data_IF_985812830677
#
_entry.id   IF_985812830677
#
_cell.length_a   1.000
_cell.length_b   1.000
_cell.length_c   1.000
_cell.angle_alpha   90.00
_cell.angle_beta   90.00
_cell.angle_gamma   90.00
#
_symmetry.space_group_name_H-M   'P 1'
#
loop_
_entity.id
_entity.type
_entity.pdbx_description
1 polymer ?
#
# COMPACT_ATOMS: atom_id res chain seq x y z
N UNK A 1 -7.61 -5.29 -11.72
CA UNK A 1 -5.96 -5.01 -11.68
C UNK A 1 -5.61 -5.54 -10.29
N UNK A 2 -6.06 -4.45 -9.39
CA UNK A 2 -5.71 -4.68 -8.08
C UNK A 2 -5.15 -5.48 -6.84
N UNK A 3 -6.49 -6.93 -7.64
CA UNK A 3 -6.13 -8.23 -6.59
C UNK A 3 -5.49 -9.10 -7.77
N UNK A 4 -5.53 -8.36 -8.15
CA UNK A 4 -4.19 -9.39 -10.14
C UNK A 4 -4.96 -9.92 -10.58
N UNK A 5 -6.21 -10.35 -10.65
CA UNK A 5 -7.04 -11.36 -11.18
C UNK A 5 -7.30 -10.68 -12.70
N UNK A 6 -6.80 -9.17 -13.42
CA UNK A 6 -6.94 -9.19 -14.60
C UNK A 6 -5.23 -8.49 -14.45
N UNK A 7 -4.71 -8.61 -15.47
CA UNK A 7 -3.34 -8.19 -16.00
C UNK A 7 -3.71 -7.19 -16.90
N UNK A 8 -3.17 -5.91 -16.71
CA UNK A 8 -3.67 -4.45 -18.11
C UNK A 8 -2.53 -4.86 -18.54
N UNK A 9 -1.21 -5.14 -18.14
CA UNK A 9 -0.12 -4.91 -19.34
C UNK A 9 -0.54 -6.35 -20.07
N UNK A 10 -0.61 -7.36 -19.93
CA UNK A 10 -1.11 -8.70 -20.88
C UNK A 10 -2.83 -8.64 -21.52
N UNK A 11 -3.89 -7.82 -21.15
CA UNK A 11 -5.10 -7.81 -21.45
C UNK A 11 -5.21 -8.86 -20.97
N UNK A 12 -5.26 -9.64 -19.94
CA UNK A 12 -5.73 -11.33 -19.93
C UNK A 12 -5.98 -11.27 -18.31
N UNK A 13 -7.12 -12.23 -17.99
CA UNK A 13 -7.84 -12.80 -16.65
C UNK A 13 -6.43 -13.41 -16.56
N UNK A 14 -6.36 -13.55 -15.42
CA UNK A 14 -5.21 -14.76 -14.64
C UNK A 14 -5.71 -16.18 -13.48
N UNK A 15 -6.71 -17.10 -14.07
CA UNK A 15 -7.05 -17.65 -13.44
C UNK A 15 -6.13 -18.18 -12.58
N UNK A 16 -4.78 -18.46 -13.16
CA UNK A 16 -3.95 -19.09 -11.83
C UNK A 16 -3.76 -18.57 -9.99
N UNK A 17 -3.95 -17.24 -10.68
CA UNK A 17 -4.39 -16.22 -9.30
C UNK A 17 -5.06 -16.57 -8.27
N UNK A 18 -6.13 -17.47 -8.80
CA UNK A 18 -7.09 -18.24 -7.81
C UNK A 18 -7.11 -18.90 -6.54
N UNK A 19 -6.16 -20.11 -7.98
CA UNK A 19 -5.61 -21.49 -6.99
C UNK A 19 -4.65 -20.64 -6.08
N UNK A 20 -3.56 -19.81 -6.34
CA UNK A 20 -2.27 -18.94 -5.46
C UNK A 20 -3.25 -18.96 -4.37
N UNK A 21 -3.75 -17.85 -4.52
CA UNK A 21 -4.87 -16.98 -3.52
C UNK A 21 -5.26 -18.21 -2.44
N UNK A 22 -6.21 -18.99 -2.78
CA UNK A 22 -6.91 -20.21 -2.26
C UNK A 22 -5.87 -20.96 -1.51
N UNK A 23 -4.33 -21.69 -1.86
CA UNK A 23 -3.52 -22.54 -1.54
C UNK A 23 -2.71 -21.48 -0.67
N UNK A 24 -2.53 -20.06 -0.14
CA UNK A 24 -1.67 -19.29 0.18
C UNK A 24 -2.46 -19.79 1.86
N UNK A 25 -3.74 -19.11 1.19
CA UNK A 25 -4.67 -19.34 2.79
C UNK A 25 -5.41 -20.42 2.83
N UNK A 26 -5.37 -21.77 2.55
CA UNK A 26 -6.35 -22.54 2.63
C UNK A 26 -7.02 -22.96 3.63
N UNK A 27 -6.20 -23.01 4.69
CA UNK A 27 -7.05 -23.34 6.39
C UNK A 27 -7.54 -22.01 6.92
N UNK A 28 -7.46 -20.73 6.38
CA UNK A 28 -8.22 -19.82 6.91
C UNK A 28 -9.73 -19.36 6.35
N UNK A 29 -9.57 -19.42 4.58
CA UNK A 29 -10.31 -19.28 3.79
C UNK A 29 -12.06 -19.80 3.85
N UNK A 30 -11.80 -20.70 3.89
CA UNK A 30 -13.25 -21.69 4.18
C UNK A 30 -13.58 -22.20 2.98
N UNK A 31 -12.72 -22.01 1.94
CA UNK A 31 -13.21 -22.13 0.43
C UNK A 31 -13.61 -23.76 0.23
N UNK A 32 -14.09 -24.33 -0.51
CA UNK A 32 -13.69 -25.66 -1.10
C UNK A 32 -12.89 -25.77 -2.15
N UNK A 33 -12.12 -27.09 -2.60
CA UNK A 33 -11.84 -27.19 -3.82
C UNK A 33 -12.42 -26.96 -4.79
N UNK A 34 -13.77 -27.50 -4.85
CA UNK A 34 -15.08 -27.22 -5.99
C UNK A 34 -15.54 -25.83 -5.96
N UNK A 35 -15.79 -25.36 -5.15
CA UNK A 35 -15.76 -23.96 -5.05
C UNK A 35 -14.73 -23.01 -5.78
N UNK A 36 -13.59 -23.27 -5.62
CA UNK A 36 -12.20 -22.80 -6.50
C UNK A 36 -12.44 -23.14 -7.48
N UNK A 37 -12.17 -24.39 -8.12
CA UNK A 37 -12.32 -25.41 -9.01
C UNK A 37 -13.53 -24.22 -9.96
N UNK A 38 -14.38 -24.03 -9.79
CA UNK A 38 -15.54 -23.55 -10.71
C UNK A 38 -15.02 -22.04 -11.31
N UNK A 39 -15.11 -21.32 -9.81
CA UNK A 39 -14.72 -19.70 -9.98
C UNK A 39 -14.03 -19.98 -10.66
N UNK A 40 -12.08 -20.38 -10.79
CA UNK A 40 -11.19 -20.43 -11.41
C UNK A 40 -11.73 -21.03 -13.25
N UNK A 41 -12.28 -21.81 -13.18
CA UNK A 41 -12.87 -21.59 -14.77
C UNK A 41 -13.78 -21.17 -15.48
N UNK A 42 -14.86 -20.58 -14.43
CA UNK A 42 -15.58 -18.95 -14.57
C UNK A 42 -14.22 -17.81 -15.37
N UNK A 43 -13.08 -17.52 -14.55
CA UNK A 43 -12.19 -16.44 -14.88
C UNK A 43 -11.61 -17.01 -16.16
N UNK A 44 -11.19 -18.52 -16.54
CA UNK A 44 -10.31 -18.97 -17.36
C UNK A 44 -11.29 -18.32 -18.91
N UNK A 45 -12.50 -18.47 -18.60
CA UNK A 45 -13.85 -18.46 -19.92
C UNK A 45 -13.86 -16.69 -20.17
N UNK A 46 -13.29 -15.86 -19.32
CA UNK A 46 -13.86 -14.56 -19.14
C UNK A 46 -13.02 -14.03 -20.78
N UNK A 47 -13.71 -13.64 -21.64
CA UNK A 47 -13.11 -12.98 -23.42
C UNK A 47 -13.89 -11.62 -23.08
N UNK A 48 -13.29 -11.09 -22.60
CA UNK A 48 -13.72 -9.07 -22.69
C UNK A 48 -13.29 -8.56 -23.84
N UNK A 49 -14.65 -8.05 -24.53
CA UNK A 49 -14.04 -7.43 -25.71
C UNK A 49 -12.91 -6.18 -25.95
N UNK A 50 -12.76 -5.77 -24.86
CA UNK A 50 -11.47 -5.08 -24.77
C UNK A 50 -10.79 -4.60 -23.18
N UNK A 51 -9.85 -3.78 -23.49
CA UNK A 51 -9.74 -3.70 -22.09
C UNK A 51 -9.70 -2.29 -21.37
N UNK A 52 -11.43 -1.82 -21.90
CA UNK A 52 -11.67 -0.74 -21.34
C UNK A 52 -12.89 -0.94 -20.07
N UNK A 53 -12.76 0.06 -18.93
CA UNK A 53 -13.43 -0.49 -17.72
C UNK A 53 -15.17 -1.14 -18.17
N UNK A 54 -15.45 -0.64 -19.22
CA UNK A 54 -16.98 -1.15 -19.42
C UNK A 54 -17.26 -2.30 -19.83
N UNK A 55 -15.98 -2.57 -20.76
CA UNK A 55 -16.01 -3.90 -21.21
C UNK A 55 -15.65 -5.14 -20.11
N UNK A 56 -14.58 -4.90 -19.20
CA UNK A 56 -14.17 -5.79 -18.20
C UNK A 56 -15.70 -5.91 -16.86
N UNK A 57 -16.07 -4.79 -17.19
CA UNK A 57 -16.68 -4.97 -16.33
C UNK A 57 -17.98 -5.97 -16.33
N UNK A 58 -18.66 -5.61 -17.64
CA UNK A 58 -19.78 -6.18 -18.57
C UNK A 58 -19.40 -7.90 -18.67
N UNK A 59 -18.16 -8.02 -19.08
CA UNK A 59 -17.32 -9.46 -18.68
C UNK A 59 -17.38 -10.25 -17.46
N UNK A 60 -16.87 -9.57 -16.17
CA UNK A 60 -16.77 -9.72 -15.15
C UNK A 60 -17.96 -10.20 -14.50
N UNK A 61 -19.00 -9.14 -14.44
CA UNK A 61 -19.89 -9.02 -13.56
C UNK A 61 -20.53 -10.56 -13.27
N UNK A 62 -21.66 -11.28 -14.35
CA UNK A 62 -21.83 -12.71 -13.89
C UNK A 62 -21.41 -13.81 -13.51
N UNK A 63 -19.82 -13.09 -13.64
CA UNK A 63 -18.76 -14.50 -12.43
C UNK A 63 -18.72 -13.53 -11.08
N UNK A 64 -19.04 -12.79 -10.81
CA UNK A 64 -18.82 -12.25 -9.80
C UNK A 64 -20.41 -12.35 -9.40
N UNK A 65 -21.14 -12.22 -9.59
CA UNK A 65 -23.02 -12.38 -9.05
C UNK A 65 -22.53 -13.72 -8.63
N UNK A 66 -22.68 -14.82 -9.51
CA UNK A 66 -21.86 -16.11 -9.41
C UNK A 66 -20.99 -16.65 -8.27
N UNK A 67 -19.95 -16.29 -7.85
CA UNK A 67 -18.91 -16.47 -7.23
C UNK A 67 -18.73 -15.03 -5.82
N UNK A 68 -19.50 -14.36 -5.96
CA UNK A 68 -19.46 -13.30 -4.84
C UNK A 68 -18.82 -13.65 -3.25
N UNK A 69 -19.29 -15.18 -3.16
CA UNK A 69 -19.19 -15.05 -1.81
C UNK A 69 -17.72 -15.61 -1.70
N UNK A 70 -17.30 -17.06 -2.66
CA UNK A 70 -16.28 -17.79 -3.11
C UNK A 70 -15.19 -16.59 -2.91
N UNK A 71 -15.32 -15.30 -3.52
CA UNK A 71 -14.55 -14.22 -4.07
C UNK A 71 -13.97 -13.49 -2.86
N UNK A 72 -15.06 -13.66 -2.00
CA UNK A 72 -14.75 -12.88 -0.49
C UNK A 72 -14.22 -13.46 0.50
N UNK A 73 -14.52 -15.03 0.55
CA UNK A 73 -13.46 -15.47 1.27
C UNK A 73 -12.22 -15.68 0.68
N UNK A 74 -11.98 -16.14 -0.69
CA UNK A 74 -10.62 -16.11 -0.68
C UNK A 74 -9.74 -14.53 -0.83
N UNK A 75 -10.27 -13.58 -1.12
CA UNK A 75 -9.49 -12.28 -1.26
C UNK A 75 -9.79 -11.33 -0.05
N UNK A 76 -9.75 -12.06 1.49
CA UNK A 76 -10.27 -11.20 2.66
C UNK A 76 -11.13 -10.48 2.51
N UNK A 77 -12.52 -10.37 1.84
CA UNK A 77 -13.42 -9.70 1.79
C UNK A 77 -14.54 -9.19 2.62
N UNK A 78 -13.99 -10.42 4.05
CA UNK A 78 -15.36 -10.31 4.72
C UNK A 78 -14.66 -9.90 6.02
N UNK A 79 -15.09 -9.10 7.40
CA UNK A 79 -14.73 -8.60 8.34
C UNK A 79 -14.20 -9.38 9.09
N UNK A 80 -14.80 -10.91 9.23
CA UNK A 80 -14.23 -11.99 10.02
C UNK A 80 -12.87 -12.87 9.15
N UNK A 81 -13.42 -12.87 8.25
CA UNK A 81 -12.52 -13.83 7.18
C UNK A 81 -10.92 -13.01 6.98
N UNK A 82 -10.93 -11.74 7.37
CA UNK A 82 -9.89 -10.97 7.31
C UNK A 82 -9.33 -10.52 8.63
N UNK A 83 -10.00 -10.72 9.63
CA UNK A 83 -9.73 -11.15 11.13
C UNK A 83 -8.74 -12.22 11.39
N UNK A 84 -9.25 -13.55 10.72
CA UNK A 84 -8.37 -15.12 11.01
C UNK A 84 -7.29 -15.01 10.48
N UNK A 85 -7.00 -13.94 9.34
CA UNK A 85 -5.62 -13.96 8.54
C UNK A 85 -4.77 -12.95 9.23
N UNK A 86 -5.22 -12.01 10.07
CA UNK A 86 -4.63 -10.86 11.16
C UNK A 86 -4.28 -12.00 12.35
N UNK A 87 -5.45 -12.46 12.56
CA UNK A 87 -4.57 -13.31 13.95
C UNK A 87 -3.77 -14.88 13.54
N UNK A 88 -4.00 -15.17 12.48
CA UNK A 88 -2.39 -16.18 11.83
C UNK A 88 -1.32 -15.98 11.94
N UNK A 89 -1.08 -14.01 11.83
CA UNK A 89 0.41 -13.81 11.34
C UNK A 89 0.72 -12.80 12.39
N UNK A 90 1.32 -12.99 13.06
CA UNK A 90 1.97 -11.14 13.70
C UNK A 90 2.53 -10.54 13.00
N UNK A 91 3.06 -11.09 12.06
CA UNK A 91 4.03 -10.00 11.31
C UNK A 91 3.28 -8.96 10.04
N UNK A 92 1.82 -9.21 10.07
CA UNK A 92 1.13 -8.29 9.17
C UNK A 92 0.68 -6.53 10.20
N UNK A 93 0.66 -5.88 9.53
CA UNK A 93 0.59 -4.42 9.94
C UNK A 93 -0.83 -4.65 10.23
N UNK A 94 -1.49 -4.44 11.74
CA UNK A 94 -2.85 -3.97 12.11
C UNK A 94 -3.47 -2.84 11.77
N UNK A 95 -4.57 -3.14 11.36
CA UNK A 95 -5.90 -2.46 11.41
C UNK A 95 -5.33 -1.17 12.53
N UNK A 96 -5.68 0.38 12.14
CA UNK A 96 -5.54 1.07 13.00
C UNK A 96 -3.89 1.34 13.26
N UNK A 97 -2.88 0.71 13.08
CA UNK A 97 -1.25 0.60 13.18
C UNK A 97 -1.03 1.31 11.65
N UNK A 98 -0.29 2.54 11.83
CA UNK A 98 0.42 3.33 10.79
C UNK A 98 1.45 2.06 9.78
N UNK A 99 1.75 2.32 9.09
CA UNK A 99 3.08 1.35 8.37
C UNK A 99 4.30 2.17 8.79
N UNK A 100 4.59 3.26 9.30
CA UNK A 100 5.45 3.57 9.57
C UNK A 100 5.85 2.94 11.55
N UNK A 101 5.02 3.09 12.39
CA UNK A 101 4.65 2.22 13.44
C UNK A 101 5.21 0.81 13.24
N UNK A 102 4.39 0.37 12.05
CA UNK A 102 4.74 -1.21 12.14
C UNK A 102 6.16 -1.74 11.25
N UNK A 103 6.76 -0.48 10.64
CA UNK A 103 7.92 -0.59 9.90
C UNK A 103 9.17 -0.33 11.32
N UNK A 104 8.87 0.73 12.09
CA UNK A 104 9.35 1.23 12.88
C UNK A 104 9.97 -0.25 14.31
N UNK A 105 8.75 -0.44 14.36
CA UNK A 105 8.76 -1.79 15.02
C UNK A 105 9.47 -3.24 14.46
N UNK A 106 9.22 -3.44 13.52
CA UNK A 106 10.26 -4.39 13.23
C UNK A 106 11.48 -4.46 12.82
N UNK A 107 12.28 -2.58 12.45
CA UNK A 107 13.52 -2.64 12.19
C UNK A 107 14.09 -2.58 13.78
N UNK A 108 13.48 -1.40 14.44
CA UNK A 108 14.47 -0.97 15.52
C UNK A 108 14.15 -1.88 16.90
N UNK A 109 12.76 -2.95 17.13
CA UNK A 109 12.40 -3.20 18.19
C UNK A 109 12.20 -2.42 19.27
N UNK A 110 12.82 -2.79 20.21
CA UNK A 110 12.94 -1.87 21.69
C UNK A 110 14.51 -1.71 21.89
N UNK A 111 15.08 -1.51 20.66
CA UNK A 111 16.35 -0.64 20.56
C UNK A 111 16.59 0.27 19.82
N UNK A 112 17.75 0.90 19.87
CA UNK A 112 18.35 1.69 19.07
C UNK A 112 17.03 3.19 18.67
N UNK A 113 16.34 3.64 19.67
CA UNK A 113 15.04 4.85 20.04
C UNK A 113 15.86 5.83 19.35
N UNK A 114 16.88 6.11 19.82
CA UNK A 114 17.55 7.71 19.22
C UNK A 114 17.37 7.48 17.65
N UNK A 115 17.87 6.75 16.83
CA UNK A 115 18.18 6.73 15.62
C UNK A 115 17.04 6.74 14.97
N UNK A 116 15.73 5.90 15.74
CA UNK A 116 14.13 6.02 15.18
C UNK A 116 14.00 7.09 14.95
N UNK A 117 14.30 7.88 16.29
CA UNK A 117 13.81 9.23 16.48
C UNK A 117 13.97 10.24 15.22
N UNK A 118 15.50 10.10 15.14
CA UNK A 118 16.40 11.03 14.57
C UNK A 118 15.22 11.32 12.93
N UNK A 119 15.72 9.56 12.70
CA UNK A 119 14.73 9.06 10.96
C UNK A 119 13.10 9.78 11.10
N UNK A 120 12.70 9.52 12.03
CA UNK A 120 11.22 10.18 12.23
C UNK A 120 10.85 11.28 12.09
N UNK A 121 11.87 12.31 12.13
CA UNK A 121 12.73 13.61 12.07
C UNK A 121 12.72 13.86 10.88
N UNK A 122 12.89 13.02 9.68
CA UNK A 122 13.46 13.29 8.26
C UNK A 122 14.84 13.51 8.35
N UNK A 123 15.67 13.55 9.50
CA UNK A 123 17.35 13.43 9.48
C UNK A 123 17.68 11.92 8.51
N UNK A 124 18.10 12.32 7.51
CA UNK A 124 19.11 11.32 6.76
C UNK A 124 20.48 10.69 7.65
N UNK A 125 20.31 9.84 8.04
CA UNK A 125 21.55 9.28 9.30
C UNK A 125 22.15 8.57 8.21
N UNK A 126 21.68 7.57 7.35
CA UNK A 126 22.47 7.07 6.40
C UNK A 126 22.53 5.30 7.24
N UNK A 127 22.15 5.06 8.32
CA UNK A 127 22.44 3.89 8.83
C UNK A 127 21.42 2.69 8.50
N UNK A 128 21.62 1.54 8.31
CA UNK A 128 21.02 0.21 7.49
C UNK A 128 20.05 0.54 8.43
N UNK A 129 19.43 0.65 9.25
CA UNK A 129 18.49 0.63 10.19
C UNK A 129 17.34 1.76 9.43
N UNK A 130 17.72 2.65 9.03
CA UNK A 130 16.97 4.01 8.34
C UNK A 130 16.83 3.77 7.08
N UNK A 131 17.67 2.57 6.12
CA UNK A 131 17.23 2.49 4.91
C UNK A 131 16.34 1.35 5.10
N UNK A 132 16.48 0.39 5.58
CA UNK A 132 15.06 -1.12 5.96
C UNK A 132 14.31 -0.55 6.41
N UNK A 133 14.11 0.65 7.71
CA UNK A 133 12.55 1.25 7.72
C UNK A 133 11.81 1.73 6.27
N UNK A 134 12.54 2.85 5.72
CA UNK A 134 12.52 3.48 4.24
C UNK A 134 12.58 2.57 3.51
N UNK A 135 12.85 1.19 3.07
CA UNK A 135 12.57 0.30 2.49
C UNK A 135 10.81 -0.36 2.84
N UNK A 136 10.67 -0.50 3.89
CA UNK A 136 9.57 -1.29 4.91
C UNK A 136 8.42 -0.58 4.31
N UNK A 137 8.33 0.79 4.57
CA UNK A 137 7.67 2.14 4.24
C UNK A 137 7.58 2.18 2.85
N UNK A 138 8.27 2.09 1.93
CA UNK A 138 7.75 2.69 0.48
C UNK A 138 6.97 1.61 0.02
N UNK A 139 7.61 0.16 0.19
CA UNK A 139 7.11 -0.89 -0.28
C UNK A 139 5.49 -1.01 0.44
N UNK A 140 5.44 -0.52 1.10
CA UNK A 140 3.97 -0.71 2.07
C UNK A 140 3.34 0.69 1.84
N UNK A 141 3.48 1.42 1.32
CA UNK A 141 3.28 2.83 0.92
C UNK A 141 2.78 2.34 -0.67
N UNK A 142 2.99 1.23 -1.32
CA UNK A 142 3.20 1.22 -2.84
C UNK A 142 3.76 2.06 -3.12
N UNK A 143 4.85 2.58 -2.93
CA UNK A 143 5.85 3.57 -3.74
C UNK A 143 6.61 3.19 -3.97
N UNK A 144 7.04 1.61 -4.29
CA UNK A 144 7.57 0.85 -4.51
C UNK A 144 6.72 -0.44 -4.95
N UNK A 145 6.54 -0.71 -6.33
CA UNK A 145 5.45 -1.83 -7.06
C UNK A 145 6.92 -2.41 -8.04
N UNK A 146 6.56 -4.23 -7.96
CA UNK A 146 6.92 -5.00 -8.36
C UNK A 146 8.50 -4.78 -8.24
N UNK A 147 9.24 -4.03 -8.00
CA UNK A 147 10.73 -3.47 -7.80
C UNK A 147 11.20 -2.06 -7.97
N UNK A 148 9.93 -1.77 -8.86
CA UNK A 148 10.09 -0.29 -9.74
C UNK A 148 9.56 0.66 -8.84
N UNK A 149 10.13 2.05 -8.95
CA UNK A 149 9.62 3.24 -8.31
C UNK A 149 7.69 3.53 -8.95
N UNK A 150 7.24 3.60 -8.17
CA UNK A 150 5.83 3.98 -8.72
C UNK A 150 5.54 5.43 -8.61
N UNK A 151 5.78 6.43 -9.26
CA UNK A 151 6.19 7.93 -9.19
C UNK A 151 4.71 8.56 -9.16
N UNK A 152 3.82 7.60 -9.82
CA UNK A 152 2.16 7.76 -9.73
C UNK A 152 1.76 7.99 -8.23
N UNK A 153 1.97 7.17 -7.08
CA UNK A 153 1.43 6.85 -5.48
C UNK A 153 1.95 8.08 -4.72
N UNK A 154 3.41 8.51 -5.82
CA UNK A 154 3.88 9.45 -4.47
C UNK A 154 3.22 10.75 -5.39
N UNK A 155 2.73 10.70 -6.19
CA UNK A 155 2.55 11.97 -7.28
C UNK A 155 1.00 12.40 -6.37
N UNK A 156 0.27 10.66 -6.56
CA UNK A 156 -1.15 11.34 -5.79
C UNK A 156 -1.03 11.86 -4.13
N UNK A 157 -0.33 11.79 -3.50
CA UNK A 157 0.52 12.00 -1.90
C UNK A 157 0.83 13.81 -1.97
N UNK A 158 1.12 13.92 -2.88
CA UNK A 158 1.01 15.53 -3.03
C UNK A 158 -0.40 16.12 -3.66
N UNK A 159 -1.00 15.64 -4.82
CA UNK A 159 -2.32 16.02 -4.64
C UNK A 159 -3.02 16.06 -3.70
N UNK A 160 -3.22 15.09 -3.06
CA UNK A 160 -4.01 14.93 -1.37
C UNK A 160 -3.55 15.81 -0.38
N UNK A 161 -2.48 16.44 -0.71
CA UNK A 161 -2.09 17.61 0.16
C UNK A 161 -2.47 18.78 -0.42
N UNK A 162 -3.55 19.00 -1.88
CA UNK A 162 -3.69 20.29 -2.30
C UNK A 162 -2.56 20.88 -2.98
N UNK A 163 -0.91 19.74 -3.56
CA UNK A 163 -0.18 20.13 -4.71
C UNK A 163 0.21 19.44 -5.69
N UNK A 164 -0.78 19.08 -6.35
CA UNK A 164 -1.10 18.47 -7.57
C UNK A 164 -0.43 19.12 -8.70
N UNK A 165 0.01 21.17 -8.32
CA UNK A 165 1.03 22.29 -8.73
C UNK A 165 2.49 21.43 -9.00
N UNK A 166 2.52 20.46 -8.54
CA UNK A 166 4.17 20.11 -8.31
C UNK A 166 4.15 18.73 -8.63
N UNK A 167 3.01 18.26 -9.31
CA UNK A 167 3.69 16.80 -9.93
C UNK A 167 4.06 16.64 -11.25
N UNK A 168 4.79 18.15 -12.31
CA UNK A 168 6.18 18.01 -12.97
C UNK A 168 7.11 18.01 -12.56
N UNK A 169 7.59 18.46 -10.90
CA UNK A 169 8.58 19.18 -10.80
C UNK A 169 9.11 17.59 -9.63
N UNK A 170 7.97 16.49 -9.00
CA UNK A 170 7.88 15.47 -8.50
C UNK A 170 8.83 14.46 -9.43
N UNK A 171 8.31 13.94 -10.56
CA UNK A 171 8.71 12.99 -11.65
C UNK A 171 10.09 14.07 -12.19
N UNK A 172 10.13 15.10 -12.38
CA UNK A 172 11.76 15.17 -12.50
C UNK A 172 12.83 14.88 -11.43
N UNK A 173 12.72 15.42 -10.18
CA UNK A 173 12.91 14.65 -9.07
C UNK A 173 13.29 13.16 -9.00
N UNK A 174 12.32 12.70 -9.49
CA UNK A 174 12.85 10.83 -9.27
C UNK A 174 13.18 10.45 -10.44
N UNK A 175 13.12 10.97 -11.36
CA UNK A 175 13.62 10.37 -13.09
C UNK A 175 15.54 11.08 -12.63
N UNK A 176 15.73 12.02 -11.83
CA UNK A 176 17.37 12.28 -12.02
C UNK A 176 18.07 11.80 -10.66
N UNK A 177 16.67 11.35 -9.81
CA UNK A 177 17.70 10.79 -8.76
C UNK A 177 18.74 9.33 -8.83
N UNK A 178 19.86 9.64 -8.39
CA UNK A 178 20.98 8.82 -8.04
C UNK A 178 20.78 7.70 -7.37
N UNK A 179 20.63 6.56 -7.95
CA UNK A 179 20.04 4.88 -7.20
C UNK A 179 18.82 4.81 -7.78
N UNK A 180 18.37 3.24 -7.12
CA UNK A 180 16.83 2.69 -7.50
C UNK A 180 16.94 2.16 -6.09
N UNK A 181 17.39 1.92 -5.11
CA UNK A 181 16.98 1.98 -3.84
C UNK A 181 16.16 2.51 -3.40
N UNK A 182 15.22 2.09 -2.37
CA UNK A 182 14.11 3.15 -2.03
C UNK A 182 14.07 4.23 -0.99
N UNK A 183 15.36 4.34 -0.15
CA UNK A 183 16.13 4.85 0.53
C UNK A 183 17.07 6.27 -0.27
N UNK A 184 17.45 5.80 -1.40
CA UNK A 184 17.57 6.71 -2.47
C UNK A 184 16.48 7.65 -3.14
N UNK A 185 15.27 7.33 -3.23
CA UNK A 185 14.64 8.10 -4.03
C UNK A 185 13.74 9.26 -2.34
N UNK A 186 14.02 8.72 -1.31
CA UNK A 186 13.70 9.49 -0.06
C UNK A 186 14.39 10.50 -0.10
N UNK A 187 15.57 10.48 0.17
CA UNK A 187 16.98 11.29 0.16
C UNK A 187 16.79 12.15 -1.02
N UNK A 188 16.87 11.70 -2.07
CA UNK A 188 16.41 12.95 -3.20
C UNK A 188 14.95 13.63 -3.19
N UNK A 189 13.85 13.23 -2.48
CA UNK A 189 12.72 14.22 -2.29
C UNK A 189 13.16 14.85 -1.23
N UNK A 190 14.14 13.99 0.10
CA UNK A 190 14.02 14.91 1.14
C UNK A 190 15.39 16.64 0.84
N UNK A 191 16.08 16.52 0.21
CA UNK A 191 17.15 17.36 -0.18
C UNK A 191 16.97 18.06 -1.55
N UNK A 192 15.35 17.95 -2.10
CA UNK A 192 14.86 18.71 -2.86
C UNK A 192 14.18 20.01 -2.41
N UNK A 193 13.85 21.13 -3.15
CA UNK A 193 13.46 21.91 -3.28
C UNK A 193 11.61 22.14 -2.70
N UNK A 194 11.30 20.85 -3.18
CA UNK A 194 9.66 20.67 -2.77
C UNK A 194 9.91 19.75 -1.18
N UNK A 195 11.16 19.79 -0.41
CA UNK A 195 11.34 18.75 0.97
C UNK A 195 10.09 18.94 1.77
N UNK A 196 9.30 20.25 1.96
CA UNK A 196 8.69 21.13 2.95
C UNK A 196 7.62 20.10 2.77
N UNK A 197 6.82 19.70 1.35
CA UNK A 197 5.45 19.19 0.58
C UNK A 197 5.66 17.93 0.74
N UNK A 198 6.71 17.40 0.49
CA UNK A 198 7.29 15.72 0.50
C UNK A 198 6.63 15.59 2.21
N UNK A 199 7.44 16.03 2.84
CA UNK A 199 7.12 15.63 4.69
C UNK A 199 5.79 15.80 4.77
N UNK A 200 5.14 16.94 4.04
CA UNK A 200 3.49 17.06 4.71
C UNK A 200 2.78 15.48 4.08
N UNK A 201 3.20 15.56 2.94
CA UNK A 201 2.79 14.52 2.19
C UNK A 201 2.66 13.02 2.38
N UNK A 202 3.95 12.60 3.38
CA UNK A 202 4.55 11.72 3.90
C UNK A 202 3.80 11.46 4.93
N UNK A 203 3.96 12.28 6.07
CA UNK A 203 3.28 12.68 7.19
C UNK A 203 1.77 12.78 7.42
N UNK A 204 1.26 12.90 6.54
CA UNK A 204 -0.80 12.93 5.56
C UNK A 204 -0.60 11.25 5.07
N UNK A 205 0.01 10.89 4.65
CA UNK A 205 0.34 9.21 4.53
C UNK A 205 0.68 8.02 5.74
N UNK A 206 1.68 8.57 6.54
CA UNK A 206 1.55 8.04 7.77
C UNK A 206 0.15 7.57 8.41
N UNK A 207 -0.49 8.82 8.12
CA UNK A 207 -2.13 8.88 9.25
C UNK A 207 -3.14 8.18 8.14
N UNK A 208 -3.07 8.09 6.78
CA UNK A 208 -3.71 7.34 6.32
C UNK A 208 -3.16 5.96 5.85
N UNK A 209 -2.34 5.18 6.22
CA UNK A 209 -1.84 3.51 6.46
C UNK A 209 -2.26 3.07 7.80
N UNK A 210 -2.76 4.04 8.81
CA UNK A 210 -3.16 3.93 10.32
C UNK A 210 -5.08 3.29 9.63
N UNK A 211 -5.53 4.38 8.92
CA UNK A 211 -6.88 4.15 8.73
C UNK A 211 -7.18 4.16 6.93
N UNK A 212 -6.93 2.71 6.19
CA UNK A 212 -7.23 2.62 4.56
C UNK A 212 -8.65 2.99 4.33
N UNK A 213 -9.82 3.01 5.10
CA UNK A 213 -10.92 4.18 4.65
C UNK A 213 -11.36 5.69 5.28
N UNK A 214 -9.59 6.16 5.25
CA UNK A 214 -10.02 7.67 5.80
C UNK A 214 -10.66 8.31 4.78
N UNK A 215 -9.96 8.35 3.66
CA UNK A 215 -10.35 9.30 2.50
C UNK A 215 -11.73 8.59 1.70
N UNK A 216 -12.41 7.39 1.96
CA UNK A 216 -13.32 6.78 1.73
C UNK A 216 -14.80 7.17 2.99
N UNK A 217 -14.19 7.59 4.18
CA UNK A 217 -15.24 8.53 4.93
C UNK A 217 -14.96 9.97 4.54
N UNK A 218 -14.44 10.48 3.64
CA UNK A 218 -14.68 12.17 3.20
C UNK A 218 -13.96 12.92 3.89
N UNK A 219 -12.52 12.51 5.24
CA UNK A 219 -11.97 13.23 5.55
C UNK A 219 -10.72 13.69 4.57
N UNK A 220 -10.73 15.10 4.43
CA UNK A 220 -9.53 15.37 3.45
C UNK A 220 -8.42 15.85 4.24
N UNK A 221 -7.50 16.48 3.75
CA UNK A 221 -5.91 16.64 4.51
C UNK A 221 -6.33 18.24 4.69
N UNK A 222 -5.86 18.03 6.12
CA UNK A 222 -6.20 19.01 6.92
C UNK A 222 -4.80 19.64 8.13
N UNK A 223 -4.17 20.66 7.36
CA UNK A 223 -2.50 20.74 7.96
C UNK A 223 -2.32 21.01 9.46
N UNK A 224 -3.09 21.73 9.79
CA UNK A 224 -3.01 21.63 11.70
C UNK A 224 -3.74 20.17 12.19
N UNK A 225 -4.40 20.00 11.29
CA UNK A 225 -4.97 18.04 12.26
C UNK A 225 -3.82 17.52 12.02
N UNK A 226 -2.99 17.45 11.34
CA UNK A 226 -1.92 16.76 10.72
C UNK A 226 -0.89 16.83 11.37
N UNK A 227 -0.34 17.84 11.87
CA UNK A 227 0.64 18.53 12.81
C UNK A 227 0.67 18.10 14.04
N UNK A 228 -0.58 18.20 14.36
CA UNK A 228 -1.11 17.86 15.70
C UNK A 228 -0.88 16.52 16.10
N UNK A 229 -1.53 15.89 15.16
CA UNK A 229 -1.26 14.28 15.11
C UNK A 229 0.14 13.49 15.31
N UNK A 230 1.17 14.40 13.91
CA UNK A 230 2.59 13.74 14.39
C UNK A 230 3.06 14.43 15.43
N UNK A 231 2.54 15.64 15.95
CA UNK A 231 3.39 15.83 17.44
C UNK A 231 3.11 14.80 18.35
N UNK A 232 1.90 14.34 18.24
CA UNK A 232 1.56 13.53 19.29
C UNK A 232 2.30 12.07 19.25
N UNK A 233 2.07 11.49 18.05
CA UNK A 233 3.01 10.59 17.17
C UNK A 233 4.37 10.55 17.95
N UNK A 234 5.19 11.74 18.18
CA UNK A 234 6.19 11.87 18.31
C UNK A 234 6.68 12.24 20.06
N UNK A 235 5.47 12.63 20.50
CA UNK A 235 5.90 12.64 22.06
C UNK A 235 6.00 11.23 22.38
N UNK A 236 4.64 10.06 21.78
CA UNK A 236 4.42 8.86 22.26
C UNK A 236 5.51 7.84 21.79
N UNK A 237 6.07 8.03 20.93
CA UNK A 237 7.51 7.36 19.67
C UNK A 237 8.38 7.64 20.25
N UNK A 238 8.80 9.03 20.77
CA UNK A 238 10.04 9.80 20.93
C UNK A 238 10.33 10.70 22.23
N UNK A 239 9.00 11.16 23.04
CA UNK A 239 9.14 11.63 23.91
C UNK A 239 9.70 10.80 25.37
#
# INVERSE_FOLDING_TARGET
EGLELYDGNKKKFRPGRVSSQHVAYQFLNGATADEVAKYKAAIDALEPASDSCADLYKAYLPVHETFVDVTRKLYHGTVEGAARVYNSDANLKRKNESLFAYCEKHVYGDQNREEMCRGRRYELTGSDELRNMIECIFRGLRYIKHGDINIDEIVRDFALINRDDLEPRVRSILSDCRGIQPYDYYSCLLNSDISNEFKLAFDFRDIRSADYAYIVKGNTYDAEKVAAEMDKTEKEVCG
#
